data_IF_841211431522
#
_entry.id   IF_841211431522
#
_cell.length_a   1.000
_cell.length_b   1.000
_cell.length_c   1.000
_cell.angle_alpha   90.00
_cell.angle_beta   90.00
_cell.angle_gamma   90.00
#
_symmetry.space_group_name_H-M   'P 1'
#
loop_
_entity.id
_entity.type
_entity.pdbx_description
1 polymer ?
#
# COMPACT_ATOMS: atom_id res chain seq x y z
N UNK A 1 -6.96 29.59 -2.52
CA UNK A 1 -8.56 29.58 -1.53
C UNK A 1 -8.32 30.79 -1.00
N UNK A 2 -9.21 31.53 -0.69
CA UNK A 2 -8.59 32.84 -0.19
C UNK A 2 -9.64 32.47 0.88
N UNK A 3 -9.30 32.87 2.61
CA UNK A 3 -10.19 32.62 3.60
C UNK A 3 -11.41 33.93 3.69
N UNK A 4 -12.49 33.26 4.14
CA UNK A 4 -13.57 33.77 3.89
C UNK A 4 -13.08 34.69 5.52
N UNK A 5 -13.69 35.86 5.70
CA UNK A 5 -13.87 36.73 6.90
C UNK A 5 -15.09 36.51 7.64
N UNK A 6 -14.84 35.50 7.95
CA UNK A 6 -16.36 34.66 8.75
C UNK A 6 -15.78 34.27 10.36
N UNK A 7 -14.87 35.26 10.79
CA UNK A 7 -14.21 35.68 12.08
C UNK A 7 -14.68 34.06 12.57
N UNK A 8 -14.29 32.75 12.51
CA UNK A 8 -14.48 31.72 12.97
C UNK A 8 -13.98 31.39 13.60
N UNK A 9 -14.79 31.04 15.02
CA UNK A 9 -13.99 30.48 16.36
C UNK A 9 -14.15 29.22 16.64
N UNK A 10 -13.31 28.42 16.66
CA UNK A 10 -12.88 26.86 16.97
C UNK A 10 -12.49 26.61 18.46
N UNK A 11 -13.31 26.51 19.59
CA UNK A 11 -12.85 26.19 20.86
C UNK A 11 -13.41 25.02 21.20
N UNK A 12 -12.14 24.43 21.90
CA UNK A 12 -11.89 22.72 21.98
C UNK A 12 -12.06 22.89 23.72
N UNK A 13 -12.69 22.09 24.55
CA UNK A 13 -12.71 22.23 25.96
C UNK A 13 -12.21 20.46 26.51
N UNK A 14 -11.45 20.24 26.30
CA UNK A 14 -11.04 18.40 27.16
C UNK A 14 -11.32 18.53 28.26
N UNK A 15 -12.02 17.36 28.95
CA UNK A 15 -11.81 16.97 30.31
C UNK A 15 -11.21 15.56 30.00
N UNK A 16 -10.32 15.31 30.90
CA UNK A 16 -9.28 14.37 30.56
C UNK A 16 -10.04 13.17 31.83
N UNK A 17 -10.67 13.41 32.80
CA UNK A 17 -11.08 13.01 33.72
C UNK A 17 -12.31 12.09 33.63
N UNK A 18 -12.98 13.02 33.10
CA UNK A 18 -14.63 12.40 32.42
C UNK A 18 -14.12 11.82 31.02
N UNK A 19 -13.09 11.98 30.15
CA UNK A 19 -12.53 11.16 28.51
C UNK A 19 -14.01 11.97 27.49
N UNK A 20 -14.38 13.14 28.32
CA UNK A 20 -15.14 13.99 27.61
C UNK A 20 -14.17 15.15 26.41
N UNK A 21 -14.95 15.32 25.38
CA UNK A 21 -14.33 17.28 25.24
C UNK A 21 -15.57 17.64 24.36
N UNK A 22 -15.76 18.55 24.87
CA UNK A 22 -16.82 20.05 24.49
C UNK A 22 -15.94 20.49 22.94
N UNK A 23 -16.67 20.36 22.08
CA UNK A 23 -15.94 21.71 20.72
C UNK A 23 -17.32 22.33 20.63
N UNK A 24 -17.08 23.95 20.15
CA UNK A 24 -18.18 24.75 19.76
C UNK A 24 -17.10 25.24 18.66
N UNK A 25 -18.29 25.17 17.53
CA UNK A 25 -17.70 26.09 16.57
C UNK A 25 -18.40 27.10 16.51
N UNK A 26 -18.18 28.55 16.84
CA UNK A 26 -18.75 29.62 16.52
C UNK A 26 -18.69 30.62 15.17
N UNK A 27 -19.33 30.57 14.38
CA UNK A 27 -19.23 31.45 12.92
C UNK A 27 -20.13 32.49 12.53
N UNK A 28 -19.69 33.63 12.31
CA UNK A 28 -20.63 35.23 12.31
C UNK A 28 -21.15 34.68 10.81
N UNK A 29 -20.95 34.22 9.33
CA UNK A 29 -21.73 33.89 8.33
C UNK A 29 -21.80 32.96 8.05
N UNK A 30 -22.69 32.78 7.47
CA UNK A 30 -23.25 31.37 6.97
C UNK A 30 -22.89 31.02 5.55
N UNK A 31 -21.94 30.22 5.58
CA UNK A 31 -21.33 29.72 4.50
C UNK A 31 -22.05 29.27 3.27
N UNK A 32 -21.70 29.08 1.83
CA UNK A 32 -22.43 27.28 1.25
C UNK A 32 -21.46 26.35 1.82
N UNK A 33 -22.71 25.53 1.74
CA UNK A 33 -22.10 24.03 2.07
C UNK A 33 -20.73 23.73 0.93
N UNK A 34 -19.41 23.48 1.86
CA UNK A 34 -18.66 22.52 0.85
C UNK A 34 -18.72 21.70 -0.16
N UNK A 35 -18.60 21.69 -1.39
CA UNK A 35 -19.18 20.36 -2.30
C UNK A 35 -18.16 19.49 -1.79
N UNK A 36 -18.87 18.03 -1.52
CA UNK A 36 -18.65 16.62 -1.11
C UNK A 36 -17.28 16.62 -2.19
N UNK A 37 -16.17 16.41 -1.62
CA UNK A 37 -14.91 16.18 -2.18
C UNK A 37 -14.73 14.50 -2.29
N UNK A 38 -15.26 14.07 -1.42
CA UNK A 38 -15.22 12.55 -0.90
C UNK A 38 -14.99 11.74 -1.98
N UNK A 39 -13.98 10.57 -2.17
CA UNK A 39 -14.18 9.20 -3.77
C UNK A 39 -15.19 9.08 -3.71
N UNK A 40 -16.06 8.97 -4.99
CA UNK A 40 -17.33 7.85 -4.70
C UNK A 40 -17.04 6.34 -4.77
N UNK A 41 -17.76 5.74 -3.89
CA UNK A 41 -17.96 4.31 -3.47
C UNK A 41 -17.40 3.16 -4.88
N UNK A 42 -17.95 3.80 -6.27
CA UNK A 42 -17.89 3.18 -7.63
C UNK A 42 -16.45 3.16 -7.86
N UNK A 43 -15.46 4.56 -7.71
CA UNK A 43 -14.15 4.95 -8.10
C UNK A 43 -13.34 3.86 -6.77
N UNK A 44 -13.62 3.75 -5.74
CA UNK A 44 -13.02 3.02 -4.71
C UNK A 44 -13.19 1.48 -4.73
N UNK A 45 -14.31 0.84 -5.03
CA UNK A 45 -14.24 -0.57 -5.40
C UNK A 45 -13.44 -0.71 -6.65
N UNK A 46 -13.74 -0.08 -7.84
CA UNK A 46 -12.33 -0.14 -9.24
C UNK A 46 -11.10 -0.02 -8.74
N UNK A 47 -11.02 0.84 -7.63
CA UNK A 47 -9.30 0.80 -7.05
C UNK A 47 -8.96 -0.12 -6.61
N UNK A 48 -9.89 -0.98 -5.81
CA UNK A 48 -10.28 -1.94 -5.13
C UNK A 48 -9.70 -3.04 -5.80
N UNK A 49 -10.24 -3.48 -7.06
CA UNK A 49 -10.35 -4.78 -8.07
C UNK A 49 -9.53 -4.59 -8.87
N UNK A 50 -8.70 -3.54 -9.26
CA UNK A 50 -7.49 -3.44 -9.91
C UNK A 50 -6.50 -2.57 -9.62
N UNK A 51 -5.93 -3.01 -7.94
CA UNK A 51 -4.87 -2.51 -6.73
C UNK A 51 -3.48 -3.03 -6.96
N UNK A 52 -3.77 -4.14 -8.16
CA UNK A 52 -2.52 -5.37 -8.63
C UNK A 52 -1.88 -4.44 -10.03
N UNK A 53 -2.03 -3.42 -10.55
CA UNK A 53 -1.80 -2.56 -11.38
C UNK A 53 -0.78 -1.24 -10.76
N UNK A 54 -0.05 -1.15 -11.92
CA UNK A 54 1.10 0.21 -11.50
C UNK A 54 0.48 1.28 -11.47
N UNK A 55 1.08 2.43 -10.24
CA UNK A 55 -0.29 3.57 -10.53
C UNK A 55 -0.32 4.22 -11.60
N UNK A 56 0.38 4.27 -12.64
CA UNK A 56 0.41 4.83 -14.15
C UNK A 56 -0.90 4.34 -15.29
N UNK A 57 -0.71 2.89 -14.88
CA UNK A 57 -1.55 1.85 -15.75
C UNK A 57 -3.25 2.42 -14.88
N UNK A 58 -3.00 2.06 -13.23
CA UNK A 58 -4.34 2.12 -12.76
C UNK A 58 -4.95 3.67 -12.65
N UNK A 59 -4.14 5.10 -12.91
CA UNK A 59 -4.86 6.15 -12.98
C UNK A 59 -5.46 6.30 -14.80
N UNK A 60 -4.82 5.55 -15.83
CA UNK A 60 -5.45 5.34 -16.86
C UNK A 60 -6.64 4.86 -16.93
N UNK A 61 -6.44 3.63 -16.19
CA UNK A 61 -8.01 2.94 -16.50
C UNK A 61 -8.72 3.69 -15.44
N UNK A 62 -8.90 4.02 -14.28
CA UNK A 62 -9.68 5.10 -14.05
C UNK A 62 -10.33 6.38 -14.77
N UNK A 63 -9.40 7.18 -15.51
CA UNK A 63 -9.57 8.22 -16.60
C UNK A 63 -10.70 7.67 -17.88
N UNK A 64 -10.57 6.37 -17.70
CA UNK A 64 -11.40 5.59 -19.11
C UNK A 64 -12.26 5.85 -18.60
N UNK A 65 -12.81 5.66 -17.36
CA UNK A 65 -13.90 4.67 -16.69
C UNK A 65 -15.00 6.23 -15.79
N UNK A 66 -13.91 6.88 -15.65
CA UNK A 66 -14.88 7.83 -14.62
C UNK A 66 -14.37 9.62 -14.92
N UNK A 67 -14.78 10.25 -15.10
CA UNK A 67 -14.76 11.39 -14.95
C UNK A 67 -13.65 12.42 -14.17
N UNK A 68 -12.52 12.66 -14.92
CA UNK A 68 -11.59 13.64 -13.97
C UNK A 68 -11.81 14.33 -12.65
N UNK A 69 -13.22 15.13 -13.30
CA UNK A 69 -13.86 15.78 -12.09
C UNK A 69 -14.28 14.90 -10.91
N UNK A 70 -14.64 13.87 -10.93
CA UNK A 70 -14.86 12.78 -9.83
C UNK A 70 -13.60 12.43 -8.90
N UNK A 71 -12.69 12.17 -9.35
CA UNK A 71 -11.24 11.91 -8.64
C UNK A 71 -10.21 12.65 -8.98
N UNK A 72 -9.16 13.08 -8.19
CA UNK A 72 -8.09 13.51 -8.58
C UNK A 72 -6.88 12.51 -8.55
N UNK A 73 -5.82 12.73 -8.95
CA UNK A 73 -4.41 11.41 -8.92
C UNK A 73 -4.09 11.14 -7.67
N UNK A 74 -4.43 12.13 -6.47
CA UNK A 74 -4.14 12.04 -5.12
C UNK A 74 -4.70 10.68 -4.05
N UNK A 75 -6.20 11.23 -4.75
CA UNK A 75 -7.59 10.30 -4.04
C UNK A 75 -7.18 8.58 -4.70
N UNK A 76 -6.65 8.80 -5.58
CA UNK A 76 -6.49 7.15 -6.64
C UNK A 76 -5.43 6.98 -5.81
N UNK A 77 -4.21 7.44 -5.40
CA UNK A 77 -2.67 6.96 -4.46
C UNK A 77 -3.51 6.52 -3.59
N UNK A 78 -4.10 7.67 -2.84
CA UNK A 78 -4.27 7.39 -1.75
C UNK A 78 -5.46 5.72 -0.78
N UNK A 79 -6.08 6.18 -1.85
CA UNK A 79 -7.18 4.49 -1.74
C UNK A 79 -6.65 3.25 -2.06
N UNK A 80 -5.54 3.74 -3.28
CA UNK A 80 -4.41 2.30 -3.83
C UNK A 80 -3.93 1.76 -2.73
N UNK A 81 -2.84 2.82 -1.82
CA UNK A 81 -2.30 2.43 -0.85
C UNK A 81 -2.88 2.03 0.29
N UNK A 82 -4.13 2.66 0.81
CA UNK A 82 -5.08 1.71 1.76
C UNK A 82 -5.31 0.20 1.10
N UNK A 83 -5.99 -0.44 0.24
CA UNK A 83 -5.84 -1.62 -0.24
C UNK A 83 -4.96 -2.47 -0.34
N UNK A 84 -3.38 -1.62 -0.81
CA UNK A 84 -2.46 -2.63 -0.95
C UNK A 84 -2.13 -2.56 0.92
N UNK A 85 -2.03 -1.87 1.22
CA UNK A 85 -1.46 -2.18 2.83
C UNK A 85 -2.37 -3.03 3.43
N UNK A 86 -3.92 -2.86 3.56
CA UNK A 86 -4.89 -3.95 3.71
C UNK A 86 -4.89 -4.98 3.56
N UNK A 87 -4.06 -5.43 2.01
CA UNK A 87 -3.66 -6.86 1.56
C UNK A 87 -2.19 -7.61 1.87
N UNK A 88 -1.55 -6.81 2.05
CA UNK A 88 0.16 -7.03 2.33
C UNK A 88 0.25 -6.94 3.96
N UNK A 89 -0.03 -6.16 4.89
CA UNK A 89 -0.08 -5.37 6.21
C UNK A 89 -0.65 -6.30 6.98
N UNK A 90 -0.81 -7.92 7.10
CA UNK A 90 -1.67 -8.55 8.05
C UNK A 90 -1.24 -8.82 9.14
N UNK A 91 -0.31 -8.11 9.81
CA UNK A 91 0.40 -7.74 11.19
C UNK A 91 0.47 -6.27 11.36
N UNK A 92 1.56 -6.63 12.67
CA UNK A 92 2.21 -5.39 12.82
C UNK A 92 3.79 -5.49 12.73
N UNK A 93 4.15 -6.67 12.95
CA UNK A 93 5.45 -7.11 12.65
C UNK A 93 5.48 -7.51 11.13
N UNK A 94 6.21 -7.27 10.38
CA UNK A 94 6.51 -7.34 9.09
C UNK A 94 6.41 -8.78 9.24
N UNK A 95 7.40 -10.01 9.54
CA UNK A 95 7.62 -11.43 9.80
C UNK A 95 6.18 -11.69 9.75
N UNK A 96 5.77 -11.57 10.79
CA UNK A 96 4.65 -11.87 11.23
C UNK A 96 3.52 -12.40 9.81
N UNK A 97 3.45 -10.43 8.80
CA UNK A 97 2.80 -10.34 8.02
C UNK A 97 3.02 -11.54 6.89
N UNK A 98 4.48 -11.46 6.77
CA UNK A 98 4.94 -12.45 5.66
C UNK A 98 4.44 -13.74 5.92
N UNK A 99 4.50 -14.17 7.04
CA UNK A 99 4.30 -15.63 7.24
C UNK A 99 2.69 -15.55 7.17
N UNK A 100 1.73 -15.24 7.82
CA UNK A 100 0.29 -14.67 7.41
C UNK A 100 0.00 -14.71 5.83
N UNK A 101 0.75 -13.93 5.02
CA UNK A 101 0.53 -13.55 3.83
C UNK A 101 1.25 -15.25 2.63
N UNK A 102 2.19 -16.06 3.22
CA UNK A 102 2.79 -16.93 2.43
C UNK A 102 1.79 -18.49 3.00
N UNK A 103 0.90 -17.94 3.83
CA UNK A 103 0.16 -19.27 4.58
C UNK A 103 -1.43 -18.96 4.00
N UNK A 104 -1.53 -18.28 3.14
CA UNK A 104 -3.07 -18.15 2.34
C UNK A 104 -2.92 -18.73 1.02
N UNK A 105 -3.72 -20.06 0.85
CA UNK A 105 -3.45 -20.72 -0.28
C UNK A 105 -3.42 -19.68 -1.51
N UNK A 106 -4.52 -18.64 -1.73
CA UNK A 106 -4.55 -18.19 -2.62
C UNK A 106 -3.42 -17.04 -2.74
N UNK A 107 -2.37 -17.01 -2.51
CA UNK A 107 -1.02 -16.60 -2.68
C UNK A 107 -0.46 -17.35 -2.87
N UNK A 108 0.49 -17.13 -4.49
CA UNK A 108 1.19 -17.44 -5.14
C UNK A 108 2.85 -17.64 -4.68
N UNK A 109 3.57 -18.08 -3.36
CA UNK A 109 4.44 -18.25 -2.93
C UNK A 109 4.85 -19.21 -2.06
N UNK A 110 6.05 -20.04 -1.62
CA UNK A 110 6.00 -21.41 -0.90
C UNK A 110 7.17 -20.26 0.11
N UNK A 111 7.41 -20.31 1.59
CA UNK A 111 8.22 -20.20 2.22
C UNK A 111 8.91 -21.54 2.41
N UNK A 112 10.84 -20.69 2.03
CA UNK A 112 11.72 -21.98 2.35
C UNK A 112 12.70 -21.76 3.15
N UNK A 113 12.83 -20.54 3.81
CA UNK A 113 14.19 -20.08 4.92
C UNK A 113 13.75 -19.14 5.35
N UNK A 114 14.36 -19.43 6.94
CA UNK A 114 14.01 -18.13 7.74
C UNK A 114 15.52 -18.38 8.90
N UNK A 115 15.99 -17.15 8.94
CA UNK A 115 16.94 -16.86 10.11
C UNK A 115 16.82 -16.09 11.17
N UNK A 116 17.47 -16.11 12.21
CA UNK A 116 16.37 -15.08 13.23
C UNK A 116 17.54 -15.62 14.68
N UNK A 117 18.79 -14.70 14.38
CA UNK A 117 19.50 -13.99 15.37
C UNK A 117 19.28 -12.83 16.47
N UNK A 118 20.14 -12.77 17.61
CA UNK A 118 20.49 -11.92 18.47
C UNK A 118 20.69 -10.14 17.29
N UNK A 119 20.88 -10.12 16.10
CA UNK A 119 21.45 -8.91 15.41
C UNK A 119 20.96 -9.18 13.63
N UNK A 120 20.58 -10.53 13.28
CA UNK A 120 19.73 -10.82 11.92
C UNK A 120 18.71 -11.39 11.89
N UNK A 121 17.66 -10.64 10.77
CA UNK A 121 16.66 -11.57 10.63
C UNK A 121 16.59 -11.66 9.29
N UNK A 122 16.18 -12.50 8.61
CA UNK A 122 16.10 -12.90 7.01
C UNK A 122 15.17 -13.84 6.79
N UNK A 123 14.35 -13.82 5.89
CA UNK A 123 13.41 -14.91 5.24
C UNK A 123 13.51 -15.03 3.91
N UNK A 124 13.49 -16.03 2.93
CA UNK A 124 13.74 -16.13 2.10
C UNK A 124 12.23 -17.30 1.67
N UNK A 125 11.67 -16.71 0.62
CA UNK A 125 10.58 -17.30 -0.30
C UNK A 125 10.80 -17.81 -1.71
N UNK A 126 10.31 -18.62 -2.48
CA UNK A 126 9.93 -18.86 -4.15
C UNK A 126 8.75 -18.45 -4.29
N UNK A 127 8.83 -18.43 -5.52
CA UNK A 127 7.78 -18.18 -6.24
C UNK A 127 6.83 -19.64 -6.73
N UNK A 128 5.77 -19.82 -7.69
CA UNK A 128 5.36 -20.69 -8.39
C UNK A 128 6.13 -20.85 -9.81
N UNK A 129 6.97 -19.96 -10.39
CA UNK A 129 7.77 -19.52 -11.27
C UNK A 129 9.34 -20.32 -10.58
N UNK A 130 9.13 -20.63 -9.80
CA UNK A 130 10.45 -21.18 -9.61
C UNK A 130 10.58 -22.90 -10.54
N UNK A 131 9.89 -23.08 -10.34
CA UNK A 131 9.22 -24.83 -10.87
C UNK A 131 9.41 -25.08 -12.19
N UNK A 132 8.73 -23.72 -13.08
CA UNK A 132 8.42 -23.70 -14.15
C UNK A 132 9.82 -23.22 -15.17
N UNK A 133 10.71 -22.36 -13.97
CA UNK A 133 11.90 -21.62 -15.06
C UNK A 133 13.28 -22.50 -14.26
N UNK A 134 12.86 -23.38 -14.13
CA UNK A 134 14.19 -24.10 -13.04
C UNK A 134 15.26 -24.72 -14.40
N UNK A 135 14.66 -25.24 -15.48
CA UNK A 135 15.73 -25.73 -16.71
C UNK A 135 16.04 -24.35 -17.37
N UNK A 136 15.84 -23.41 -17.58
CA UNK A 136 16.24 -22.28 -17.89
C UNK A 136 16.90 -21.00 -17.04
N UNK A 137 16.96 -21.25 -15.83
CA UNK A 137 17.93 -20.75 -14.43
C UNK A 137 19.04 -19.92 -14.71
N UNK A 138 19.30 -18.90 -15.36
CA UNK A 138 20.39 -18.01 -14.65
C UNK A 138 20.22 -17.23 -13.73
N UNK A 139 20.50 -17.42 -12.93
CA UNK A 139 20.80 -16.53 -11.51
C UNK A 139 21.44 -15.03 -11.54
N UNK A 140 20.37 -14.46 -11.55
CA UNK A 140 21.16 -13.07 -10.91
C UNK A 140 20.32 -12.55 -9.36
N UNK A 141 20.97 -11.92 -8.64
CA UNK A 141 21.09 -11.59 -7.72
C UNK A 141 21.21 -10.17 -7.66
N UNK A 142 19.92 -9.22 -7.60
CA UNK A 142 19.64 -7.96 -6.99
C UNK A 142 19.17 -7.46 -6.02
N UNK A 143 20.65 -6.42 -5.62
CA UNK A 143 19.98 -5.74 -4.20
C UNK A 143 19.16 -4.76 -4.23
N UNK A 144 17.75 -4.15 -4.03
CA UNK A 144 17.50 -3.12 -4.08
C UNK A 144 17.79 -2.33 -2.69
N UNK A 145 19.42 -1.36 -2.52
CA UNK A 145 19.34 -0.08 -1.42
C UNK A 145 18.69 0.89 -1.40
N UNK A 146 18.69 1.16 -0.18
CA UNK A 146 17.35 2.19 0.47
C UNK A 146 16.46 2.48 -0.13
N UNK A 147 15.86 1.63 -0.50
CA UNK A 147 14.63 1.83 -0.63
C UNK A 147 13.54 1.09 0.00
N UNK A 148 13.69 0.20 0.87
CA UNK A 148 12.61 -0.61 1.82
C UNK A 148 13.10 0.69 2.98
N UNK A 149 11.98 1.21 3.81
CA UNK A 149 11.81 1.71 4.77
C UNK A 149 11.15 0.52 6.11
N UNK A 150 12.78 0.67 6.90
CA UNK A 150 13.16 -0.89 7.88
C UNK A 150 14.40 -0.97 6.95
N UNK A 151 15.32 -1.19 8.25
CA UNK A 151 16.82 -1.66 8.14
C UNK A 151 17.19 -3.08 7.53
N UNK A 152 16.40 -3.27 6.04
CA UNK A 152 16.04 -4.89 5.50
C UNK A 152 16.78 -4.37 4.52
N UNK A 153 17.39 -5.43 3.79
CA UNK A 153 17.49 -5.45 2.10
C UNK A 153 17.15 -6.73 1.47
N UNK A 154 16.31 -5.91 0.49
CA UNK A 154 15.85 -7.16 -0.41
C UNK A 154 16.54 -7.84 -1.83
N UNK A 155 17.00 -8.92 -1.62
CA UNK A 155 17.77 -9.95 -2.75
C UNK A 155 16.27 -10.45 -3.28
N UNK A 156 16.42 -10.20 -4.64
CA UNK A 156 15.90 -11.12 -5.85
C UNK A 156 16.84 -12.25 -6.58
N UNK A 157 16.10 -13.61 -7.02
CA UNK A 157 16.71 -14.58 -7.45
C UNK A 157 15.97 -14.14 -8.98
N UNK A 158 16.87 -13.91 -10.21
CA UNK A 158 16.08 -13.80 -11.67
C UNK A 158 15.99 -14.49 -12.41
N UNK A 159 15.60 -15.37 -13.16
CA UNK A 159 15.45 -16.08 -14.30
C UNK A 159 15.56 -15.54 -15.40
N UNK A 160 16.25 -15.44 -16.80
CA UNK A 160 15.85 -15.13 -17.47
C UNK A 160 15.43 -15.75 -18.66
N UNK A 161 14.37 -15.24 -19.22
CA UNK A 161 13.37 -16.07 -20.37
C UNK A 161 13.53 -15.08 -21.52
N UNK A 162 13.81 -15.62 -22.64
CA UNK A 162 13.56 -14.31 -24.69
C UNK A 162 13.76 -13.22 -23.74
N UNK A 163 15.23 -13.13 -23.17
CA UNK A 163 15.41 -11.20 -22.50
C UNK A 163 14.79 -11.01 -21.83
N UNK A 164 13.67 -11.25 -21.03
CA UNK A 164 12.79 -10.70 -20.05
C UNK A 164 13.07 -11.05 -18.63
N UNK A 165 13.44 -10.37 -17.37
CA UNK A 165 13.55 -11.12 -16.44
C UNK A 165 12.27 -11.67 -15.42
N UNK A 166 12.51 -13.07 -14.99
CA UNK A 166 11.20 -13.20 -13.71
C UNK A 166 11.66 -13.57 -12.58
N UNK A 167 11.14 -12.93 -11.42
CA UNK A 167 11.80 -13.25 -10.09
C UNK A 167 11.33 -14.68 -9.16
N UNK A 168 11.97 -15.37 -9.06
CA UNK A 168 11.69 -17.03 -8.66
C UNK A 168 11.92 -16.91 -7.71
N UNK A 169 12.73 -16.47 -6.90
CA UNK A 169 12.63 -16.15 -5.53
C UNK A 169 12.95 -14.99 -4.55
N UNK A 170 12.99 -14.90 -3.14
CA UNK A 170 13.09 -13.68 -3.10
C UNK A 170 13.59 -13.99 -1.09
N UNK A 171 14.90 -13.03 -1.15
CA UNK A 171 15.68 -13.23 0.48
C UNK A 171 15.28 -11.68 1.06
N UNK A 172 14.50 -11.45 2.33
CA UNK A 172 14.61 -10.28 2.91
C UNK A 172 14.90 -10.55 4.21
N UNK A 173 16.32 -9.24 4.68
CA UNK A 173 17.00 -9.54 5.45
C UNK A 173 18.36 -8.25 6.22
#
# INVERSE_FOLDING_TARGET
>A
MDRFDCHAKLIIGVNIAAKEAKVKLNHDIQHEKPVDVTTPEEIKREIMHNFHMDLVQLRTHIRQRFDTLQVTPKQIYYWWSIFNQQFFKLDKNPFTSMHRFLDNPNNNGEFCYEWNDESVIAIGFITPLLIELLPVLSIHCDATYKTAKGRFELYGIISSVHGAGFPVAYLIG
#
